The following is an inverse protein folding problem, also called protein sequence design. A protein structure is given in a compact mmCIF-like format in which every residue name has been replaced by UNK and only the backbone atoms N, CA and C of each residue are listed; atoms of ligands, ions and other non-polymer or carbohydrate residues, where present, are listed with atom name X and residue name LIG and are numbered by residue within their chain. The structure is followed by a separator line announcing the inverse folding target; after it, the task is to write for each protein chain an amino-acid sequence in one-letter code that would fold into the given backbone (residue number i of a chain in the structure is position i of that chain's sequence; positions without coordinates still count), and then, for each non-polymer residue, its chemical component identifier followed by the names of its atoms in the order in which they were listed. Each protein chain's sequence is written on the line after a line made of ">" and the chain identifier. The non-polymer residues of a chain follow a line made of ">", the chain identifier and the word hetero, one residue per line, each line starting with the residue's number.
data_IF_269186658678
#
_entry.id   IF_269186658678
#
_cell.length_a   1.000
_cell.length_b   1.000
_cell.length_c   1.000
_cell.angle_alpha   90.00
_cell.angle_beta   90.00
_cell.angle_gamma   90.00
#
_symmetry.space_group_name_H-M   'P 1'
#
loop_
_entity.id
_entity.type
_entity.pdbx_description
1 polymer ?
#
# COMPACT_ATOMS: atom_id res chain seq x y z
N UNK A 1 49.27 8.82 -47.17
CA UNK A 1 48.20 7.86 -46.82
C UNK A 1 48.00 7.82 -45.12
N UNK A 2 47.24 9.39 -44.51
CA UNK A 2 47.34 9.46 -42.96
C UNK A 2 45.81 9.79 -42.96
N UNK A 3 44.92 9.93 -43.77
CA UNK A 3 43.26 10.29 -43.80
C UNK A 3 42.31 9.33 -42.69
N UNK A 4 42.42 8.18 -43.60
CA UNK A 4 41.53 7.21 -43.03
C UNK A 4 41.31 6.48 -41.70
N UNK A 5 42.77 6.82 -40.96
CA UNK A 5 42.64 6.27 -39.56
C UNK A 5 41.95 7.77 -38.47
N UNK A 6 41.90 8.78 -38.97
CA UNK A 6 41.43 9.38 -38.03
C UNK A 6 39.74 9.95 -38.62
N UNK A 7 39.30 9.54 -39.45
CA UNK A 7 38.38 9.56 -39.52
C UNK A 7 37.06 8.53 -39.02
N UNK A 8 38.01 7.07 -39.23
CA UNK A 8 37.28 5.82 -38.64
C UNK A 8 37.38 6.41 -37.03
N UNK A 9 38.39 7.07 -36.36
CA UNK A 9 38.46 7.52 -34.57
C UNK A 9 37.31 8.30 -34.70
N UNK A 10 37.18 9.56 -35.02
CA UNK A 10 36.02 10.37 -35.21
C UNK A 10 35.08 9.68 -35.43
N UNK A 11 34.28 8.86 -36.18
CA UNK A 11 33.18 8.00 -36.32
C UNK A 11 32.98 7.02 -34.69
N UNK A 12 34.08 6.48 -34.71
CA UNK A 12 33.59 5.80 -33.06
C UNK A 12 33.68 6.35 -32.34
N UNK A 13 34.27 7.63 -32.21
CA UNK A 13 33.86 8.87 -30.77
C UNK A 13 32.52 9.19 -30.69
N UNK A 14 32.40 9.70 -31.51
CA UNK A 14 31.27 10.09 -31.87
C UNK A 14 29.93 9.10 -31.54
N UNK A 15 30.12 7.88 -32.18
CA UNK A 15 28.90 7.13 -31.78
C UNK A 15 29.22 6.05 -30.29
N UNK A 16 30.12 6.43 -29.85
CA UNK A 16 30.11 5.90 -27.91
C UNK A 16 29.59 6.96 -27.47
N UNK A 17 30.22 8.63 -27.80
CA UNK A 17 29.00 9.81 -26.71
C UNK A 17 27.64 9.11 -27.42
N UNK A 18 27.26 8.91 -28.39
CA UNK A 18 26.03 8.91 -28.40
C UNK A 18 25.12 8.10 -27.48
N UNK A 19 25.99 6.77 -27.50
CA UNK A 19 25.56 5.74 -26.81
C UNK A 19 25.37 5.93 -25.23
N UNK A 20 26.43 6.93 -24.96
CA UNK A 20 26.72 7.18 -23.65
C UNK A 20 25.89 8.27 -22.96
N UNK A 21 25.14 9.01 -23.61
CA UNK A 21 23.91 10.45 -23.94
C UNK A 21 22.93 9.22 -23.82
N UNK A 22 22.52 8.21 -24.23
CA UNK A 22 21.06 7.46 -24.63
C UNK A 22 21.42 6.35 -23.26
N UNK A 23 22.28 5.91 -22.80
CA UNK A 23 22.53 5.14 -21.16
C UNK A 23 21.99 6.16 -19.85
N UNK A 24 22.91 7.40 -20.26
CA UNK A 24 22.69 8.23 -19.01
C UNK A 24 20.84 8.70 -19.34
N UNK A 25 20.49 8.95 -20.30
CA UNK A 25 19.37 9.34 -20.30
C UNK A 25 18.15 8.49 -20.07
N UNK A 26 18.45 7.20 -20.21
CA UNK A 26 17.44 6.18 -19.79
C UNK A 26 17.86 5.87 -18.46
N UNK A 27 18.62 5.68 -17.74
CA UNK A 27 19.31 5.66 -16.31
C UNK A 27 18.32 6.77 -15.43
N UNK A 28 18.61 7.52 -15.91
CA UNK A 28 17.90 8.87 -15.36
C UNK A 28 16.47 8.75 -15.75
N UNK A 29 15.70 8.49 -16.41
CA UNK A 29 14.16 8.20 -16.31
C UNK A 29 13.69 7.17 -16.12
N UNK A 30 14.57 5.96 -15.71
CA UNK A 30 14.21 4.88 -14.94
C UNK A 30 14.41 5.26 -13.59
N UNK A 31 15.51 5.87 -12.81
CA UNK A 31 15.33 6.66 -11.56
C UNK A 31 14.48 7.31 -10.85
N UNK A 32 13.84 8.24 -12.07
CA UNK A 32 12.73 9.21 -11.45
C UNK A 32 11.28 8.52 -11.24
N UNK A 33 11.35 7.72 -12.20
CA UNK A 33 9.82 7.04 -12.03
C UNK A 33 9.79 5.83 -11.49
N UNK A 34 10.60 5.01 -11.02
CA UNK A 34 10.55 4.12 -10.05
C UNK A 34 10.00 3.67 -8.57
N UNK A 35 10.86 5.05 -7.79
CA UNK A 35 11.18 5.09 -6.50
C UNK A 35 9.52 5.23 -5.92
N UNK A 36 8.59 6.37 -6.25
CA UNK A 36 7.25 6.67 -6.06
C UNK A 36 6.15 5.64 -6.71
N UNK A 37 6.62 4.84 -7.51
CA UNK A 37 5.31 3.98 -7.98
C UNK A 37 5.48 2.21 -7.10
N UNK A 38 7.05 1.97 -6.90
CA UNK A 38 6.86 0.54 -5.76
C UNK A 38 6.47 1.36 -4.50
N UNK A 39 6.93 2.27 -3.86
CA UNK A 39 6.61 2.21 -2.74
C UNK A 39 4.52 2.50 -2.63
N UNK A 40 3.73 2.79 -3.31
CA UNK A 40 2.84 3.10 -3.90
C UNK A 40 2.03 1.64 -4.38
N UNK A 41 2.32 0.73 -4.98
CA UNK A 41 2.35 -0.39 -5.25
C UNK A 41 2.16 -1.55 -3.77
N UNK A 42 3.49 -1.66 -2.85
CA UNK A 42 3.68 -2.30 -1.72
C UNK A 42 3.04 -1.85 -1.12
N UNK A 43 2.35 -0.71 -0.60
CA UNK A 43 1.37 -0.04 -0.14
C UNK A 43 -0.37 -0.49 -0.51
N UNK A 44 -0.03 -0.75 -1.18
CA UNK A 44 -1.61 -1.35 -1.59
C UNK A 44 -1.81 -2.95 -1.89
N UNK A 45 -0.11 -3.37 -1.74
CA UNK A 45 -0.37 -5.15 -1.39
C UNK A 45 -0.74 -5.43 -0.07
N UNK A 46 0.52 -4.51 0.62
CA UNK A 46 0.13 -4.47 2.08
C UNK A 46 -0.57 -4.04 2.76
N UNK A 47 -2.22 -3.26 2.60
CA UNK A 47 -3.23 -3.07 2.89
C UNK A 47 -4.17 -4.11 3.03
N UNK A 48 -4.03 -4.39 1.48
CA UNK A 48 -4.97 -5.41 0.79
C UNK A 48 -4.63 -6.92 1.80
N UNK A 49 -3.00 -7.02 1.93
CA UNK A 49 -2.91 -8.59 2.62
C UNK A 49 -3.62 -7.90 4.18
N UNK A 50 -3.21 -7.40 4.89
CA UNK A 50 -3.98 -6.91 6.37
C UNK A 50 -5.37 -7.31 6.22
N UNK A 51 -5.80 -6.25 5.37
CA UNK A 51 -7.08 -6.48 5.65
C UNK A 51 -7.82 -8.05 5.54
N UNK A 52 -7.34 -8.93 4.65
CA UNK A 52 -7.16 -10.29 4.53
C UNK A 52 -7.08 -11.11 5.35
N UNK A 53 -5.49 -10.32 5.96
CA UNK A 53 -5.54 -11.63 7.60
C UNK A 53 -6.14 -11.52 8.32
N UNK A 54 -6.72 -10.07 8.76
CA UNK A 54 -7.48 -9.89 9.74
C UNK A 54 -9.37 -10.74 9.17
N UNK A 55 -9.77 -10.61 7.89
CA UNK A 55 -10.77 -11.42 7.87
C UNK A 55 -10.44 -13.10 8.22
N UNK A 56 -9.47 -13.36 7.43
CA UNK A 56 -9.08 -14.85 7.77
C UNK A 56 -8.81 -15.60 9.01
N UNK A 57 -8.19 -14.65 9.85
CA UNK A 57 -8.25 -14.64 10.88
C UNK A 57 -9.27 -15.11 12.23
N UNK A 58 -10.28 -14.72 11.42
CA UNK A 58 -11.75 -14.18 12.29
C UNK A 58 -11.82 -12.97 13.44
N UNK A 59 -10.51 -12.24 13.06
CA UNK A 59 -10.51 -10.93 13.96
C UNK A 59 -11.40 -10.02 13.80
N UNK A 60 -11.97 -9.85 12.53
CA UNK A 60 -12.86 -9.03 12.10
C UNK A 60 -14.48 -9.46 13.06
N UNK A 61 -14.75 -10.64 12.70
CA UNK A 61 -15.63 -11.42 13.14
C UNK A 61 -15.90 -11.03 15.02
N UNK A 62 -14.91 -11.44 14.99
CA UNK A 62 -13.99 -11.28 16.67
C UNK A 62 -14.72 -10.15 17.78
N UNK A 63 -14.22 -9.12 16.59
CA UNK A 63 -14.14 -7.85 17.24
C UNK A 63 -15.78 -7.31 17.33
N UNK A 64 -16.40 -7.62 16.18
CA UNK A 64 -17.53 -7.78 16.44
C UNK A 64 -18.80 -7.96 17.12
N UNK A 65 -18.74 -9.28 17.57
CA UNK A 65 -18.92 -9.89 18.73
C UNK A 65 -18.45 -9.56 19.73
N UNK A 66 -17.85 -9.35 20.43
CA UNK A 66 -16.95 -8.41 21.56
C UNK A 66 -17.36 -6.84 21.52
N UNK A 67 -17.72 -6.25 20.50
CA UNK A 67 -17.93 -4.84 20.44
C UNK A 67 -16.76 -3.98 20.63
N UNK A 68 -15.72 -4.49 20.32
CA UNK A 68 -14.40 -4.28 21.07
C UNK A 68 -12.99 -4.33 20.04
N UNK A 69 -12.38 -2.76 20.24
CA UNK A 69 -11.91 -2.87 18.91
C UNK A 69 -10.19 -3.18 18.92
N UNK A 70 -10.17 -4.11 20.36
CA UNK A 70 -8.90 -4.34 21.26
C UNK A 70 -8.14 -5.71 20.30
N UNK A 71 -8.46 -6.42 19.87
CA UNK A 71 -7.76 -7.56 18.81
C UNK A 71 -7.58 -6.52 17.67
N UNK A 72 -8.02 -6.22 16.82
CA UNK A 72 -7.75 -5.32 15.78
C UNK A 72 -6.34 -4.59 16.05
N UNK A 73 -6.63 -3.28 17.24
CA UNK A 73 -5.27 -2.70 17.37
C UNK A 73 -4.22 -3.26 17.66
N UNK A 74 -4.62 -5.17 18.15
CA UNK A 74 -2.74 -5.29 18.94
C UNK A 74 -3.22 -6.24 17.66
N UNK A 75 -3.13 -6.03 16.44
CA UNK A 75 -3.22 -7.04 15.01
C UNK A 75 -2.08 -5.84 14.51
N UNK A 76 -2.90 -4.60 14.34
CA UNK A 76 -2.13 -3.53 13.52
C UNK A 76 -0.87 -3.10 14.13
N UNK A 77 -1.20 -3.37 15.53
CA UNK A 77 0.27 -2.92 16.48
C UNK A 77 1.18 -3.24 16.01
N UNK A 78 1.10 -4.38 15.74
CA UNK A 78 2.28 -5.89 15.02
C UNK A 78 3.18 -5.64 14.10
N UNK A 79 2.19 -4.95 13.06
CA UNK A 79 2.89 -4.74 11.98
C UNK A 79 3.95 -3.38 11.78
N UNK A 80 4.88 -3.42 10.78
CA UNK A 80 5.96 -2.49 11.31
C UNK A 80 5.86 -0.92 11.19
N UNK A 81 6.51 -0.47 12.22
CA UNK A 81 6.24 0.88 12.82
C UNK A 81 6.49 1.72 11.17
N UNK A 82 7.08 1.43 9.84
CA UNK A 82 7.02 2.34 8.86
C UNK A 82 5.38 2.61 7.91
N UNK A 83 4.27 1.63 8.66
CA UNK A 83 2.85 1.82 8.18
C UNK A 83 2.08 1.96 9.51
N UNK A 84 1.49 3.03 8.79
CA UNK A 84 0.11 2.99 9.52
C UNK A 84 -0.75 2.33 8.77
N UNK A 85 -2.07 2.62 10.01
CA UNK A 85 -3.60 1.81 9.59
C UNK A 85 -4.25 2.44 10.25
N UNK A 86 -5.50 2.56 9.38
CA UNK A 86 -7.07 2.88 10.03
C UNK A 86 -8.14 1.92 9.65
N UNK A 87 -8.84 1.07 10.59
CA UNK A 87 -9.84 0.51 10.32
C UNK A 87 -11.30 0.67 10.64
N UNK A 88 -11.79 1.02 9.93
CA UNK A 88 -13.40 1.23 10.14
C UNK A 88 -13.98 0.24 9.60
N UNK A 89 -14.94 0.32 10.38
CA UNK A 89 -16.05 -1.03 10.22
C UNK A 89 -17.48 -0.75 10.24
N UNK A 90 -18.13 -0.78 9.13
CA UNK A 90 -19.60 -0.12 8.66
C UNK A 90 -20.77 -1.54 8.69
N UNK A 91 -21.64 -0.95 9.06
CA UNK A 91 -22.75 -1.68 9.08
C UNK A 91 -23.47 -1.79 7.39
N UNK A 92 -23.88 -3.14 7.25
CA UNK A 92 -25.49 -2.75 5.65
C UNK A 92 -26.13 -1.56 5.44
N UNK A 93 -26.84 -1.20 7.00
CA UNK A 93 -27.73 -0.43 6.84
C UNK A 93 -26.92 0.80 6.60
N UNK A 94 -25.87 1.19 7.20
CA UNK A 94 -25.46 2.56 7.36
C UNK A 94 -23.81 2.50 7.07
N UNK A 95 -23.47 3.28 6.05
CA UNK A 95 -22.01 3.11 5.23
C UNK A 95 -21.40 4.83 5.85
N UNK A 96 -21.80 5.20 6.20
CA UNK A 96 -21.55 6.78 6.52
C UNK A 96 -20.75 6.74 8.09
N UNK A 97 -21.22 6.45 9.25
CA UNK A 97 -20.84 6.20 10.09
C UNK A 97 -20.63 4.96 10.54
N UNK A 98 -19.08 4.54 11.32
CA UNK A 98 -18.60 3.42 11.64
C UNK A 98 -19.22 2.87 13.26
N UNK A 99 -19.62 1.44 12.74
CA UNK A 99 -19.75 0.62 14.09
C UNK A 99 -18.26 0.46 14.93
N UNK A 100 -17.26 0.38 14.44
CA UNK A 100 -16.32 0.02 14.99
C UNK A 100 -15.26 1.01 14.22
N UNK A 101 -14.10 1.65 15.06
CA UNK A 101 -12.82 2.46 14.29
C UNK A 101 -11.85 1.59 15.40
N UNK A 102 -10.99 1.35 14.08
CA UNK A 102 -9.47 1.31 15.30
C UNK A 102 -8.21 2.10 14.53
N UNK A 103 -7.57 2.89 15.11
CA UNK A 103 -6.24 3.38 14.58
C UNK A 103 -5.09 2.88 15.39
N UNK A 104 -4.10 2.14 14.33
CA UNK A 104 -2.54 1.85 14.81
C UNK A 104 -2.11 3.29 15.96
N UNK A 105 -1.36 2.43 17.65
CA UNK A 105 -1.21 3.26 18.11
C UNK A 105 0.12 3.93 17.28
N UNK A 106 0.56 5.66 17.85
CA UNK A 106 1.65 6.33 17.56
C UNK A 106 1.52 6.65 15.91
N UNK A 107 0.05 6.74 14.95
CA UNK A 107 -0.57 6.93 13.60
C UNK A 107 -0.84 8.25 13.78
N UNK A 108 -0.57 9.27 12.84
CA UNK A 108 -1.72 10.69 12.38
C UNK A 108 -2.16 10.06 11.57
N UNK A 109 -3.23 11.30 11.40
CA UNK A 109 -3.88 11.40 10.53
C UNK A 109 -3.33 12.40 9.56
N UNK A 110 -1.97 12.80 8.85
CA UNK A 110 -1.11 13.26 8.34
C UNK A 110 -0.63 12.72 7.47
N UNK A 111 -1.30 11.98 6.01
CA UNK A 111 -0.47 11.60 5.10
C UNK A 111 -0.64 12.12 3.88
N UNK A 112 0.22 11.73 2.60
CA UNK A 112 0.30 12.45 1.53
C UNK A 112 -0.63 11.81 0.54
N UNK A 113 -0.17 10.30 0.85
CA UNK A 113 -0.77 9.19 0.10
C UNK A 113 -1.76 8.56 1.28
N UNK A 114 -3.17 7.66 0.78
CA UNK A 114 -3.87 7.68 1.50
C UNK A 114 -4.55 6.13 0.43
N UNK A 115 -3.96 4.46 0.74
CA UNK A 115 -4.46 3.50 -0.02
C UNK A 115 -5.04 2.70 1.10
N UNK A 116 -6.70 2.86 0.42
CA UNK A 116 -8.08 1.96 1.62
C UNK A 116 -8.15 0.73 0.48
N UNK A 117 -8.44 -0.49 1.37
CA UNK A 117 -8.86 -1.73 0.97
C UNK A 117 -10.03 -2.04 1.56
N UNK A 118 -10.76 -2.48 0.67
CA UNK A 118 -12.34 -2.61 1.74
C UNK A 118 -12.23 -4.21 1.42
N UNK A 119 -13.17 -4.64 2.42
CA UNK A 119 -13.79 -6.18 2.73
C UNK A 119 -15.11 -6.59 3.20
N UNK A 120 -15.92 -6.74 2.74
CA UNK A 120 -17.21 -7.64 3.35
C UNK A 120 -16.74 -8.59 4.30
N UNK A 121 -17.45 -8.90 5.39
CA UNK A 121 -17.26 -9.97 5.89
C UNK A 121 -19.23 -10.30 6.37
N UNK A 122 -19.01 -11.95 7.35
CA UNK A 122 -20.25 -12.02 7.53
C UNK A 122 -20.43 -12.40 9.50
N UNK A 123 -20.77 -11.76 9.77
CA UNK A 123 -21.27 -12.07 11.92
C UNK A 123 -22.19 -13.04 11.37
N UNK A 124 -21.95 -14.01 12.03
CA UNK A 124 -23.18 -14.85 12.72
C UNK A 124 -23.22 -14.64 14.01
N UNK A 125 -24.48 -14.32 14.70
CA UNK A 125 -24.66 -14.57 16.14
C UNK A 125 -26.21 -15.86 15.98
N UNK A 126 -25.89 -16.09 16.93
CA UNK A 126 -27.26 -17.69 17.14
C UNK A 126 -28.60 -17.37 16.59
N UNK A 127 -28.92 -16.45 16.39
CA UNK A 127 -30.38 -15.94 15.92
C UNK A 127 -30.22 -15.02 14.61
N UNK A 128 -29.15 -14.29 14.32
CA UNK A 128 -29.39 -13.72 13.00
C UNK A 128 -27.78 -13.44 12.19
N UNK A 129 -27.70 -13.48 11.09
CA UNK A 129 -26.91 -12.93 10.09
C UNK A 129 -26.46 -11.30 9.71
N UNK A 130 -25.54 -11.01 10.09
CA UNK A 130 -25.26 -9.37 9.53
C UNK A 130 -23.85 -9.77 8.61
N UNK A 131 -24.14 -8.46 7.80
CA UNK A 131 -23.27 -8.11 6.60
C UNK A 131 -22.17 -6.77 7.24
N UNK A 132 -21.17 -6.73 6.92
CA UNK A 132 -20.12 -5.52 7.45
C UNK A 132 -19.55 -5.87 6.50
N UNK A 133 -19.01 -4.13 6.38
CA UNK A 133 -17.50 -4.05 5.23
C UNK A 133 -16.48 -3.29 6.65
N UNK A 134 -15.48 -3.79 6.36
CA UNK A 134 -14.20 -3.28 6.58
C UNK A 134 -13.86 -2.37 6.13
N UNK A 135 -13.21 -1.26 5.72
CA UNK A 135 -12.48 -0.21 4.96
C UNK A 135 -11.02 0.02 5.80
N UNK A 136 -9.95 -0.56 5.60
CA UNK A 136 -8.46 -0.30 5.83
C UNK A 136 -7.90 0.39 5.32
N UNK A 137 -7.85 1.49 5.71
CA UNK A 137 -6.63 2.59 5.05
C UNK A 137 -5.33 2.22 5.20
N UNK A 138 -4.46 2.63 4.85
CA UNK A 138 -3.13 2.76 5.04
C UNK A 138 -2.20 3.60 4.49
N UNK A 139 -1.17 3.64 4.88
CA UNK A 139 -0.08 4.88 4.30
C UNK A 139 1.17 5.00 5.32
N UNK A 140 2.18 5.56 4.69
CA UNK A 140 3.48 5.53 5.62
C UNK A 140 3.54 6.69 6.32
N UNK A 141 4.20 6.23 7.07
CA UNK A 141 4.71 7.15 8.79
C UNK A 141 5.74 8.17 8.26
#
# INVERSE_FOLDING_TARGET
>A
MPSKGFIISTDAFIGLSMLALIVVISFSYISTVSLTSWNTIDLIDTTRDEVTVLEKQSILENAMKQSSADLILSKLNATPDSHCFELSIFGENNLDIPVLYALKTGCTKDYEQLVVADRTFIVNTDSNIQVYVAKLGGWYK
#
